data_IF_459136447351
#
_entry.id   IF_459136447351
#
_cell.length_a   1.000
_cell.length_b   1.000
_cell.length_c   1.000
_cell.angle_alpha   90.00
_cell.angle_beta   90.00
_cell.angle_gamma   90.00
#
_symmetry.space_group_name_H-M   'P 1'
#
loop_
_entity.id
_entity.type
_entity.pdbx_description
1 polymer ?
#
# COMPACT_ATOMS: atom_id res chain seq x y z
N UNK A 1 -20.68 -11.09 4.25
CA UNK A 1 -19.22 -10.49 4.27
C UNK A 1 -19.05 -9.83 2.86
N UNK A 2 -18.74 -8.53 3.00
CA UNK A 2 -18.43 -7.38 2.15
C UNK A 2 -17.44 -8.19 1.64
N UNK A 3 -16.62 -7.42 0.38
CA UNK A 3 -16.10 -8.34 -0.99
C UNK A 3 -14.75 -7.94 -0.83
N UNK A 4 -14.05 -6.75 0.20
CA UNK A 4 -13.01 -6.58 0.29
C UNK A 4 -12.22 -6.65 1.60
N UNK A 5 -12.29 -7.85 2.43
CA UNK A 5 -11.72 -8.04 3.66
C UNK A 5 -10.44 -8.91 3.02
N UNK A 6 -9.90 -8.66 1.63
CA UNK A 6 -8.92 -9.10 1.75
C UNK A 6 -7.76 -8.53 2.22
N UNK A 7 -7.19 -9.52 3.57
CA UNK A 7 -5.78 -8.73 3.82
C UNK A 7 -4.85 -8.12 2.85
N UNK A 8 -4.85 -6.55 2.80
CA UNK A 8 -3.63 -6.44 2.29
C UNK A 8 -2.07 -6.37 2.55
N UNK A 9 -1.12 -7.31 1.81
CA UNK A 9 0.23 -7.37 2.26
C UNK A 9 0.50 -6.53 2.27
N UNK A 10 1.39 -6.03 3.28
CA UNK A 10 1.85 -4.35 3.24
C UNK A 10 3.37 -4.76 4.07
N UNK A 11 4.65 -4.67 3.26
CA UNK A 11 5.58 -4.76 3.69
C UNK A 11 6.31 -3.47 3.89
N UNK A 12 7.39 -3.21 4.92
CA UNK A 12 7.67 -1.58 5.06
C UNK A 12 9.29 -2.45 5.17
N UNK A 13 10.11 -1.95 4.82
CA UNK A 13 11.79 -2.10 4.54
C UNK A 13 11.96 -0.66 4.60
N UNK A 14 13.17 -0.64 6.05
CA UNK A 14 14.12 -0.15 6.52
C UNK A 14 15.48 -0.04 6.39
N UNK A 15 16.19 0.47 5.64
CA UNK A 15 17.65 0.16 4.93
C UNK A 15 17.53 -1.10 4.94
N UNK A 16 17.04 -2.12 3.68
CA UNK A 16 16.94 -2.58 2.85
C UNK A 16 16.58 -4.00 4.48
N UNK A 17 15.96 -3.71 5.41
CA UNK A 17 15.17 -4.83 6.51
C UNK A 17 13.59 -4.56 6.37
N UNK A 18 13.10 -5.99 6.48
CA UNK A 18 11.73 -5.75 6.77
C UNK A 18 11.59 -6.06 8.26
N UNK A 19 10.14 -4.96 8.11
CA UNK A 19 9.80 -4.44 9.87
C UNK A 19 8.77 -5.43 9.61
N UNK A 20 8.66 -6.54 10.53
CA UNK A 20 7.43 -7.10 11.16
C UNK A 20 6.25 -6.37 11.66
N UNK A 21 5.36 -6.60 10.81
CA UNK A 21 3.54 -5.88 10.96
C UNK A 21 2.44 -6.71 11.10
N UNK A 22 2.11 -5.90 12.50
CA UNK A 22 0.64 -6.86 12.59
C UNK A 22 -0.24 -6.45 11.89
N UNK A 23 -1.68 -7.58 12.22
CA UNK A 23 -3.13 -7.11 10.91
C UNK A 23 -3.30 -5.63 11.49
N UNK A 24 -3.35 -5.11 12.25
CA UNK A 24 -3.88 -3.54 12.29
C UNK A 24 -2.91 -3.14 11.72
N UNK A 25 -1.66 -2.89 11.69
CA UNK A 25 -0.84 -1.80 10.74
C UNK A 25 -0.66 -2.04 9.23
N UNK A 26 -0.96 -3.42 9.05
CA UNK A 26 -1.42 -3.82 7.64
C UNK A 26 -2.22 -3.05 6.98
N UNK A 27 -3.67 -3.42 7.69
CA UNK A 27 -4.61 -2.63 7.32
C UNK A 27 -4.65 -1.06 6.99
N UNK A 28 -4.37 -0.61 7.65
CA UNK A 28 -4.23 1.36 8.20
C UNK A 28 -3.53 1.69 6.78
N UNK A 29 -2.38 1.17 6.89
CA UNK A 29 -1.03 1.52 5.64
C UNK A 29 -1.19 1.14 4.83
N UNK A 30 -2.41 -0.33 4.08
CA UNK A 30 -2.43 -0.76 3.02
C UNK A 30 -4.24 0.58 2.56
N UNK A 31 -4.87 0.64 3.40
CA UNK A 31 -5.96 1.30 2.72
C UNK A 31 -5.73 3.13 2.79
N UNK A 32 -4.81 3.48 3.36
CA UNK A 32 -3.80 4.64 3.25
C UNK A 32 -3.40 5.02 2.09
N UNK A 33 -2.24 4.03 1.68
CA UNK A 33 -2.33 3.76 0.22
C UNK A 33 -3.20 3.59 -0.52
N UNK A 34 -3.58 2.87 -0.76
CA UNK A 34 -4.69 2.80 -1.97
C UNK A 34 -5.66 4.32 -1.98
N UNK A 35 -6.25 5.00 -0.60
CA UNK A 35 -7.02 6.05 -1.13
C UNK A 35 -6.33 7.34 -1.57
N UNK A 36 -4.80 7.37 -1.56
CA UNK A 36 -3.92 8.46 -1.94
C UNK A 36 -3.91 7.57 -3.51
N UNK A 37 -3.64 6.48 -4.36
CA UNK A 37 -2.90 6.07 -5.29
C UNK A 37 -4.72 6.18 -6.25
N UNK A 38 -5.94 5.63 -5.76
CA UNK A 38 -6.75 5.62 -6.43
C UNK A 38 -7.28 6.59 -7.47
N UNK A 39 -7.66 8.12 -6.73
CA UNK A 39 -7.77 8.88 -7.56
C UNK A 39 -6.79 9.33 -8.49
N UNK A 40 -5.53 9.30 -8.27
CA UNK A 40 -3.86 9.56 -9.13
C UNK A 40 -4.20 8.82 -10.44
N UNK A 41 -4.64 7.84 -10.78
CA UNK A 41 -5.05 6.53 -11.88
C UNK A 41 -5.80 7.07 -12.84
N UNK A 42 -5.65 7.81 -13.75
CA UNK A 42 -6.29 8.25 -14.97
C UNK A 42 -7.53 7.34 -15.22
N UNK A 43 -8.49 7.54 -15.70
CA UNK A 43 -9.52 6.61 -16.23
C UNK A 43 -9.26 6.20 -17.86
N UNK A 44 -8.18 6.27 -18.47
CA UNK A 44 -7.49 5.65 -19.09
C UNK A 44 -6.40 4.19 -19.66
N UNK A 45 -6.67 3.92 -18.26
CA UNK A 45 -5.52 2.43 -18.26
C UNK A 45 -6.81 1.45 -17.00
N UNK A 46 -8.01 0.94 -17.54
CA UNK A 46 -8.47 -0.37 -17.04
C UNK A 46 -7.90 -1.45 -16.74
N UNK A 47 -6.55 -1.02 -16.14
CA UNK A 47 -5.74 -2.04 -15.11
C UNK A 47 -6.14 -2.01 -13.61
N UNK A 48 -6.53 -2.98 -13.20
CA UNK A 48 -6.24 -2.98 -11.58
C UNK A 48 -5.29 -2.77 -11.25
N UNK A 49 -5.16 -2.18 -9.86
CA UNK A 49 -3.81 -2.11 -9.09
C UNK A 49 -3.15 -3.11 -8.68
N UNK A 50 -2.04 -3.80 -9.30
CA UNK A 50 -1.51 -5.24 -8.83
C UNK A 50 -0.60 -4.52 -7.42
N UNK A 51 0.20 -3.36 -7.66
CA UNK A 51 1.08 -2.84 -6.37
C UNK A 51 1.32 -1.53 -6.37
N UNK A 52 1.70 -1.03 -5.44
CA UNK A 52 1.92 0.22 -5.04
C UNK A 52 3.34 0.14 -4.53
N UNK A 53 4.46 1.15 -4.94
CA UNK A 53 5.51 0.96 -3.97
C UNK A 53 5.69 2.69 -3.68
N UNK A 54 6.02 2.80 -2.32
CA UNK A 54 6.12 4.21 -2.04
C UNK A 54 7.48 4.55 -1.65
N UNK A 55 8.88 4.79 -2.10
CA UNK A 55 9.95 4.97 -1.93
C UNK A 55 9.96 6.37 -1.34
N UNK A 56 10.61 6.35 0.66
CA UNK A 56 11.22 7.58 1.24
C UNK A 56 12.62 7.63 1.44
N UNK A 57 13.11 8.70 1.23
CA UNK A 57 14.36 9.24 1.02
C UNK A 57 14.59 10.34 1.97
N UNK A 58 15.63 10.27 2.93
CA UNK A 58 15.85 11.05 3.81
C UNK A 58 17.24 12.03 3.82
N UNK A 59 16.93 13.07 2.44
CA UNK A 59 18.02 14.15 2.31
C UNK A 59 18.23 15.06 3.63
N UNK A 60 19.03 14.43 4.16
CA UNK A 60 19.82 14.97 5.25
C UNK A 60 21.12 15.81 4.38
#
# INVERSE_FOLDING_TARGET
MRKDDRVKDVEIIVNGKRVPLNYFVKKIVGNLALAMIEPLKREDEDESIKEIVIKVSNTS
#
